data_IF_892941256336
#
_entry.id   IF_892941256336
#
_cell.length_a   1.000
_cell.length_b   1.000
_cell.length_c   1.000
_cell.angle_alpha   90.00
_cell.angle_beta   90.00
_cell.angle_gamma   90.00
#
_symmetry.space_group_name_H-M   'P 1'
#
loop_
_entity.id
_entity.type
_entity.pdbx_description
1 polymer ?
#
# COMPACT_ATOMS: atom_id res chain seq x y z
N UNK A 1 -3.16 -2.69 -7.65
CA UNK A 1 -3.82 -2.55 -5.95
C UNK A 1 -5.16 -2.79 -7.00
N UNK A 2 -5.83 -1.71 -7.80
CA UNK A 2 -7.21 -2.17 -8.21
C UNK A 2 -7.40 -3.63 -8.16
N UNK A 3 -7.16 -4.50 -8.70
CA UNK A 3 -7.29 -6.13 -9.25
C UNK A 3 -7.13 -7.19 -7.51
N UNK A 4 -6.25 -6.30 -6.51
CA UNK A 4 -6.48 -6.44 -4.68
C UNK A 4 -7.88 -5.85 -4.47
N UNK A 5 -8.25 -4.75 -4.65
CA UNK A 5 -9.43 -4.52 -4.32
C UNK A 5 -10.95 -5.34 -4.75
N UNK A 6 -10.82 -5.64 -5.91
CA UNK A 6 -11.75 -6.14 -6.32
C UNK A 6 -11.79 -7.78 -6.36
N UNK A 7 -10.87 -8.02 -6.02
CA UNK A 7 -10.46 -9.24 -5.81
C UNK A 7 -10.48 -10.53 -4.85
N UNK A 8 -9.44 -9.76 -3.81
CA UNK A 8 -9.12 -9.95 -2.65
C UNK A 8 -9.90 -10.44 -1.76
N UNK A 9 -11.02 -9.87 -0.83
CA UNK A 9 -11.87 -10.21 -0.59
C UNK A 9 -12.91 -11.61 -0.76
N UNK A 10 -13.35 -11.59 -1.96
CA UNK A 10 -13.76 -12.87 -2.53
C UNK A 10 -13.39 -14.12 -2.98
N UNK A 11 -11.85 -13.65 -3.26
CA UNK A 11 -10.53 -15.12 -2.60
C UNK A 11 -10.46 -15.59 -1.79
N UNK A 12 -10.06 -14.62 -0.26
CA UNK A 12 -10.48 -15.31 0.60
C UNK A 12 -11.63 -15.98 1.31
N UNK A 13 -12.89 -15.49 1.12
CA UNK A 13 -14.10 -15.97 1.36
C UNK A 13 -14.61 -17.13 0.99
N UNK A 14 -14.55 -17.47 -0.88
CA UNK A 14 -14.79 -18.52 -1.62
C UNK A 14 -14.03 -19.20 -1.74
N UNK A 15 -12.41 -18.80 -1.53
CA UNK A 15 -11.32 -20.10 -2.09
C UNK A 15 -11.29 -20.22 -3.27
N UNK A 16 -10.96 -21.63 -3.14
CA UNK A 16 -10.84 -22.51 -4.71
C UNK A 16 -12.10 -22.30 -5.29
N UNK A 17 -13.16 -22.18 -4.41
CA UNK A 17 -15.06 -22.26 -5.41
C UNK A 17 -14.86 -20.73 -6.32
N UNK A 18 -13.71 -20.12 -6.32
CA UNK A 18 -13.49 -19.13 -7.08
C UNK A 18 -12.42 -18.51 -7.83
N UNK A 19 -12.34 -19.94 -8.68
CA UNK A 19 -10.95 -19.71 -9.11
C UNK A 19 -10.32 -18.96 -9.94
N UNK A 20 -11.34 -17.60 -10.70
CA UNK A 20 -11.07 -16.36 -11.25
C UNK A 20 -10.45 -15.48 -10.47
N UNK A 21 -11.26 -15.38 -9.15
CA UNK A 21 -10.25 -14.32 -7.95
C UNK A 21 -9.10 -14.32 -7.95
N UNK A 22 -8.90 -15.63 -7.61
CA UNK A 22 -7.39 -16.26 -6.49
C UNK A 22 -6.56 -16.64 -7.81
N UNK A 23 -6.90 -16.31 -8.89
CA UNK A 23 -5.81 -16.21 -10.45
C UNK A 23 -5.63 -14.52 -10.42
N UNK A 24 -6.87 -13.72 -10.56
CA UNK A 24 -6.50 -12.47 -10.09
C UNK A 24 -5.73 -11.78 -9.49
N UNK A 25 -6.09 -12.23 -7.82
CA UNK A 25 -5.14 -11.92 -6.69
C UNK A 25 -3.88 -12.45 -6.62
N UNK A 26 -3.12 -13.79 -7.00
CA UNK A 26 -1.99 -14.43 -7.73
C UNK A 26 -1.61 -13.68 -8.67
N UNK A 27 -1.87 -13.09 -9.95
CA UNK A 27 -1.20 -11.74 -11.12
C UNK A 27 -1.10 -10.53 -10.36
N UNK A 28 -2.15 -10.39 -9.53
CA UNK A 28 -1.78 -8.68 -8.83
C UNK A 28 -0.80 -8.97 -8.05
N UNK A 29 -0.57 -9.73 -7.55
CA UNK A 29 0.81 -9.96 -6.38
C UNK A 29 1.96 -9.97 -7.27
N UNK A 30 2.22 -11.03 -8.09
CA UNK A 30 3.23 -10.66 -9.24
C UNK A 30 3.53 -9.18 -9.78
N UNK A 31 2.47 -8.70 -9.98
CA UNK A 31 2.68 -7.77 -10.82
C UNK A 31 2.78 -6.12 -9.67
N UNK A 32 2.71 -6.39 -8.47
CA UNK A 32 3.39 -5.65 -7.14
C UNK A 32 4.69 -5.95 -7.19
N UNK A 33 4.68 -7.28 -7.59
CA UNK A 33 6.39 -7.58 -7.89
C UNK A 33 7.54 -7.05 -8.92
N UNK A 34 6.30 -6.63 -9.94
CA UNK A 34 6.78 -5.96 -11.00
C UNK A 34 7.36 -4.20 -10.60
N UNK A 35 6.55 -3.78 -9.34
CA UNK A 35 6.54 -2.22 -9.51
C UNK A 35 7.77 -2.45 -8.12
N UNK A 36 7.72 -2.92 -7.21
CA UNK A 36 9.25 -2.91 -6.19
C UNK A 36 10.47 -3.82 -6.59
N UNK A 37 10.41 -4.41 -7.46
CA UNK A 37 11.75 -4.99 -8.30
C UNK A 37 12.29 -3.62 -8.56
N UNK A 38 11.99 -2.78 -9.29
CA UNK A 38 12.80 -1.25 -9.75
C UNK A 38 12.29 0.07 -8.95
N UNK A 39 11.36 -0.05 -8.63
CA UNK A 39 10.75 0.92 -7.24
C UNK A 39 11.03 0.26 -5.88
N UNK A 40 11.92 -0.36 -5.32
CA UNK A 40 12.09 -0.54 -4.32
C UNK A 40 10.95 -0.86 -3.48
N UNK A 41 11.37 -1.07 -1.95
CA UNK A 41 9.94 -0.68 -0.67
C UNK A 41 10.16 0.42 0.15
N UNK A 42 9.27 0.40 1.15
CA UNK A 42 10.09 1.50 2.45
C UNK A 42 9.78 0.68 3.34
N UNK A 43 9.29 1.97 4.08
CA UNK A 43 9.76 1.60 5.91
C UNK A 43 8.90 0.26 6.49
N UNK A 44 7.88 0.33 6.10
CA UNK A 44 6.54 -0.53 6.59
C UNK A 44 7.63 -1.83 6.50
N UNK A 45 8.39 -2.49 5.24
CA UNK A 45 8.83 -3.36 5.19
C UNK A 45 10.21 -3.72 6.13
N UNK A 46 10.65 -2.64 6.20
CA UNK A 46 12.10 -2.94 7.43
C UNK A 46 11.67 -3.13 8.27
N UNK A 47 10.33 -2.20 9.05
CA UNK A 47 10.04 -2.59 10.05
C UNK A 47 9.50 -4.20 10.36
N UNK A 48 8.83 -4.37 9.23
CA UNK A 48 8.10 -5.53 9.27
C UNK A 48 9.13 -6.76 9.34
N UNK A 49 10.39 -7.01 8.60
CA UNK A 49 11.83 -8.08 9.01
C UNK A 49 11.82 -8.01 10.53
N UNK A 50 12.08 -7.03 11.10
CA UNK A 50 12.25 -7.05 12.76
C UNK A 50 11.45 -7.30 13.35
N UNK A 51 10.15 -6.67 13.54
CA UNK A 51 9.18 -7.74 13.84
C UNK A 51 9.10 -8.83 13.84
N UNK A 52 8.66 -9.79 12.25
CA UNK A 52 8.48 -10.91 12.39
C UNK A 52 9.93 -11.50 13.05
N UNK A 53 11.29 -11.24 12.70
CA UNK A 53 12.39 -11.94 12.94
C UNK A 53 12.40 -12.17 14.81
N UNK A 54 12.10 -10.88 15.38
CA UNK A 54 12.09 -10.79 16.87
C UNK A 54 10.83 -11.66 17.74
N UNK A 55 9.34 -11.86 17.19
CA UNK A 55 8.40 -12.19 17.30
C UNK A 55 7.47 -13.50 16.75
N UNK A 56 8.17 -13.36 15.83
CA UNK A 56 7.84 -14.84 14.47
C UNK A 56 6.31 -14.37 14.48
N UNK A 57 6.65 -13.24 13.76
CA UNK A 57 4.75 -12.38 13.26
C UNK A 57 5.29 -12.91 11.75
N UNK A 58 3.77 -14.14 10.92
CA UNK A 58 4.32 -13.45 9.51
C UNK A 58 4.40 -12.25 8.71
N UNK A 59 5.31 -12.25 7.76
CA UNK A 59 5.90 -11.19 7.23
C UNK A 59 4.46 -10.32 6.56
N UNK A 60 3.10 -11.17 6.22
CA UNK A 60 1.62 -10.06 5.23
C UNK A 60 1.96 -9.91 6.63
N UNK A 61 1.65 -10.71 7.98
CA UNK A 61 0.61 -10.05 8.96
C UNK A 61 1.32 -8.58 9.81
N UNK A 62 2.89 -8.69 9.81
CA UNK A 62 3.34 -7.67 10.40
C UNK A 62 3.23 -6.30 8.90
N UNK A 63 3.41 -6.83 8.16
CA UNK A 63 3.24 -5.07 6.89
C UNK A 63 1.61 -4.79 7.28
N UNK A 64 0.54 -5.72 7.19
CA UNK A 64 -0.64 -5.34 7.44
C UNK A 64 -0.87 -4.79 8.66
N UNK A 65 -0.36 -5.00 10.43
CA UNK A 65 -0.18 -4.07 10.89
C UNK A 65 0.12 -3.21 11.40
N UNK A 66 1.27 -2.47 9.89
CA UNK A 66 2.11 -1.31 10.16
C UNK A 66 1.25 -0.32 9.20
N UNK A 67 1.15 -1.21 7.96
CA UNK A 67 0.81 0.09 6.69
C UNK A 67 0.15 1.40 6.72
N UNK A 68 -0.86 1.30 7.44
CA UNK A 68 -1.90 2.12 7.74
C UNK A 68 -1.24 3.33 8.71
N UNK A 69 -0.73 3.29 9.64
CA UNK A 69 0.61 3.85 10.65
C UNK A 69 1.34 4.25 9.41
N UNK A 70 2.04 3.65 8.74
CA UNK A 70 3.00 4.14 7.87
C UNK A 70 3.08 5.01 6.67
N UNK A 71 1.64 4.77 5.76
CA UNK A 71 0.89 6.00 5.13
C UNK A 71 0.77 7.09 5.79
N UNK A 72 0.11 7.23 7.45
CA UNK A 72 0.39 8.35 8.18
C UNK A 72 1.43 9.26 8.26
N UNK A 73 2.47 8.48 8.26
CA UNK A 73 3.77 9.00 8.49
C UNK A 73 4.57 9.70 7.43
N UNK A 74 4.10 8.83 6.58
CA UNK A 74 4.74 9.14 5.06
C UNK A 74 4.14 10.32 4.37
N UNK A 75 3.10 10.44 4.73
CA UNK A 75 1.92 11.67 4.57
C UNK A 75 1.69 12.68 5.10
N UNK A 76 3.15 12.76 5.02
CA UNK A 76 3.30 14.63 5.93
C UNK A 76 4.38 15.50 4.47
N UNK A 77 3.97 16.47 3.89
CA UNK A 77 3.99 17.53 3.27
C UNK A 77 5.59 18.41 4.22
N UNK A 78 5.67 18.09 4.85
CA UNK A 78 6.76 18.89 6.31
C UNK A 78 7.83 18.27 6.47
N UNK A 79 8.01 16.49 6.41
CA UNK A 79 9.21 15.73 7.09
C UNK A 79 10.25 16.37 7.69
N UNK A 80 10.51 16.08 8.59
CA UNK A 80 11.82 16.58 9.31
C UNK A 80 13.25 15.84 8.47
N UNK A 81 13.29 14.81 8.05
CA UNK A 81 14.28 14.80 6.54
C UNK A 81 13.51 13.92 5.29
N UNK A 82 13.95 14.32 4.28
CA UNK A 82 13.79 13.93 3.09
C UNK A 82 14.88 12.63 2.31
N UNK A 83 14.46 11.89 1.67
CA UNK A 83 15.64 10.87 0.71
C UNK A 83 16.14 12.07 -0.29
N UNK A 84 17.25 12.25 -0.41
CA UNK A 84 18.45 12.45 -0.86
C UNK A 84 17.85 11.81 -2.22
N UNK A 85 17.45 11.98 -3.38
CA UNK A 85 17.33 11.38 -4.70
C UNK A 85 16.53 12.21 -5.57
N UNK A 86 17.55 12.34 -7.14
CA UNK A 86 17.81 14.05 -7.96
C UNK A 86 16.42 13.97 -8.54
N UNK A 87 15.74 12.89 -8.20
CA UNK A 87 14.47 13.21 -9.34
C UNK A 87 12.89 13.40 -7.93
N UNK A 88 13.60 13.21 -6.88
CA UNK A 88 12.50 14.17 -5.69
C UNK A 88 12.69 15.28 -5.49
N UNK A 89 11.90 16.18 -5.86
CA UNK A 89 12.20 17.26 -5.92
C UNK A 89 11.28 18.31 -4.41
N UNK A 90 10.13 17.47 -4.05
CA UNK A 90 9.68 17.77 -2.75
C UNK A 90 8.92 16.37 -2.37
N UNK A 91 8.35 16.33 -0.66
CA UNK A 91 7.49 15.59 -0.26
C UNK A 91 6.87 15.52 -0.94
N UNK A 92 6.01 14.36 -1.95
CA UNK A 92 5.06 14.42 -2.63
C UNK A 92 4.20 13.12 -1.99
N UNK A 93 4.53 12.25 -1.05
CA UNK A 93 4.00 11.18 -1.08
C UNK A 93 2.33 11.23 -0.06
N UNK A 94 2.14 12.60 0.38
CA UNK A 94 0.87 12.98 0.45
C UNK A 94 0.02 12.86 -0.86
N UNK A 95 0.07 13.29 -1.34
CA UNK A 95 -0.62 13.89 -2.63
C UNK A 95 -0.14 12.50 -3.84
N UNK A 96 0.77 11.60 -3.89
CA UNK A 96 0.37 10.08 -4.46
C UNK A 96 -0.19 9.39 -3.48
N UNK A 97 -0.30 9.46 -2.78
CA UNK A 97 -1.63 8.13 -1.61
C UNK A 97 -3.20 8.76 -1.78
N UNK A 98 -3.30 10.42 -2.17
CA UNK A 98 -4.52 10.37 -2.66
C UNK A 98 -4.65 9.93 -4.02
N UNK A 99 -3.83 10.26 -4.98
CA UNK A 99 -3.76 9.88 -6.12
C UNK A 99 -4.69 8.64 -6.50
N UNK A 100 -4.30 7.15 -5.42
CA UNK A 100 -4.49 6.09 -5.32
C UNK A 100 -5.59 6.26 -4.83
N UNK A 101 -6.21 6.66 -3.49
CA UNK A 101 -7.87 6.60 -3.49
C UNK A 101 -8.66 6.92 -4.60
N UNK A 102 -7.89 8.19 -5.89
CA UNK A 102 -8.75 8.26 -6.20
C UNK A 102 -8.64 7.10 -7.39
N UNK A 103 -7.49 6.90 -8.14
CA UNK A 103 -7.73 5.40 -8.86
C UNK A 103 -8.66 3.78 -8.32
N UNK A 104 -8.69 3.95 -6.68
CA UNK A 104 -9.42 3.28 -6.56
C UNK A 104 -11.17 3.28 -6.40
N UNK A 105 -11.51 4.28 -6.59
CA UNK A 105 -12.65 4.76 -6.35
C UNK A 105 -13.25 4.95 -5.31
N UNK A 106 -12.49 5.37 -4.30
CA UNK A 106 -12.73 6.21 -2.58
C UNK A 106 -13.05 7.27 -2.62
N UNK A 107 -12.75 7.65 -3.26
CA UNK A 107 -13.00 10.23 -3.03
C UNK A 107 -14.16 10.17 -3.69
N UNK A 108 -14.46 10.90 -3.45
CA UNK A 108 -15.68 11.89 -3.66
C UNK A 108 -15.27 13.38 -4.84
N UNK A 109 -16.16 13.95 -5.50
CA UNK A 109 -15.65 15.16 -5.85
C UNK A 109 -15.85 16.23 -4.96
N UNK A 110 -14.98 17.01 -4.59
CA UNK A 110 -14.71 18.08 -3.16
C UNK A 110 -13.81 17.73 -2.15
N UNK A 111 -13.48 16.33 -2.17
CA UNK A 111 -12.93 15.93 -1.14
C UNK A 111 -11.44 16.50 -1.65
N UNK A 112 -10.78 17.19 0.02
CA UNK A 112 -9.59 17.88 0.12
C UNK A 112 -8.45 16.11 0.07
N UNK A 113 -7.36 16.41 -0.20
CA UNK A 113 -6.40 15.03 0.18
C UNK A 113 -5.93 14.73 1.38
N UNK A 114 -6.21 15.03 2.32
CA UNK A 114 -6.75 14.69 3.94
C UNK A 114 -7.49 13.34 4.08
N UNK A 115 -8.89 13.66 3.28
CA UNK A 115 -10.10 12.93 3.39
C UNK A 115 -9.62 12.03 2.20
N UNK A 116 -9.60 11.68 1.36
CA UNK A 116 -8.90 11.15 -0.02
C UNK A 116 -7.70 9.99 0.95
N UNK A 117 -7.09 10.90 1.98
CA UNK A 117 -5.76 9.53 2.20
C UNK A 117 -6.40 8.48 3.64
N UNK A 118 -7.66 9.36 4.36
CA UNK A 118 -8.72 8.46 5.48
C UNK A 118 -9.26 7.44 4.84
N UNK A 119 -9.90 7.97 3.79
CA UNK A 119 -10.33 7.24 2.75
C UNK A 119 -9.52 5.51 1.74
N UNK A 120 -8.24 5.80 1.95
CA UNK A 120 -7.69 4.89 1.31
C UNK A 120 -7.62 4.00 2.74
N UNK A 121 -7.42 3.99 4.06
CA UNK A 121 -6.88 3.26 5.41
C UNK A 121 -8.00 2.53 5.75
#
# INVERSE_FOLDING_TARGET
>A
LKLLKENLPTSYHEGSRNPVARERVHSAATIAGIAFANAFLGVCHSMAHKLGSQFHIPHGLANALLICNVIRYNANDNPTKQTAFSQYDRPQARRRYAEIADHLGLSAPGDRTAAKIEKLL
#
